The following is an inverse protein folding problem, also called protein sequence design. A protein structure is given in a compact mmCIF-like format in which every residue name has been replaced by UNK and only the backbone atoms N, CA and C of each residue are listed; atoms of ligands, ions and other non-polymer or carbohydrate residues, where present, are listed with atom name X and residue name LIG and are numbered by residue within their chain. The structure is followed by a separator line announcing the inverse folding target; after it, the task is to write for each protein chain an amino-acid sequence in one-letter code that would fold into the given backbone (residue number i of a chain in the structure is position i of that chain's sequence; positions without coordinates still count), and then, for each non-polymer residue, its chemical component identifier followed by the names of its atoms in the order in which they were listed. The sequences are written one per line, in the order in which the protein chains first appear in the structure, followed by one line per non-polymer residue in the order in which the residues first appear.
data_IF_479994520394
#
_entry.id   IF_479994520394
#
_cell.length_a   1.000
_cell.length_b   1.000
_cell.length_c   1.000
_cell.angle_alpha   90.00
_cell.angle_beta   90.00
_cell.angle_gamma   90.00
#
_symmetry.space_group_name_H-M   'P 1'
#
loop_
_entity.id
_entity.type
_entity.pdbx_description
1 polymer ?
#
# COMPACT_ATOMS: atom_id res chain seq x y z
N UNK A 1 -14.14 4.79 -13.10
CA UNK A 1 -13.08 5.37 -13.36
C UNK A 1 -12.13 5.22 -12.02
N UNK A 2 -12.37 5.54 -11.04
CA UNK A 2 -12.06 5.60 -9.38
C UNK A 2 -11.01 4.68 -9.31
N UNK A 3 -11.99 3.39 -9.40
CA UNK A 3 -11.82 2.09 -8.81
C UNK A 3 -10.96 1.63 -9.46
N UNK A 4 -11.32 1.81 -11.04
CA UNK A 4 -10.21 0.92 -11.93
C UNK A 4 -8.72 1.81 -11.91
N UNK A 5 -8.42 3.20 -11.85
CA UNK A 5 -7.30 3.43 -11.53
C UNK A 5 -6.50 3.15 -10.17
N UNK A 6 -7.27 2.76 -9.20
CA UNK A 6 -6.91 2.18 -7.65
C UNK A 6 -6.26 1.12 -8.37
N UNK A 7 -7.22 0.28 -8.95
CA UNK A 7 -6.75 -1.30 -9.41
C UNK A 7 -5.40 -1.26 -10.01
N UNK A 8 -5.54 -0.48 -11.33
CA UNK A 8 -4.28 -0.02 -12.25
C UNK A 8 -2.86 -0.13 -11.12
N UNK A 9 -2.68 0.95 -9.98
CA UNK A 9 -2.13 1.34 -9.23
C UNK A 9 -1.90 0.11 -8.52
N UNK A 10 -2.61 -0.39 -7.85
CA UNK A 10 -2.15 -1.93 -7.04
C UNK A 10 -1.52 -3.26 -8.01
N UNK A 11 -2.18 -2.90 -9.43
CA UNK A 11 -0.94 -4.38 -10.18
C UNK A 11 0.44 -3.68 -10.61
N UNK A 12 0.19 -2.49 -10.85
CA UNK A 12 1.59 -1.22 -11.14
C UNK A 12 2.44 -1.26 -10.12
N UNK A 13 2.11 -0.53 -9.30
CA UNK A 13 2.68 -0.03 -8.11
C UNK A 13 3.25 -1.49 -6.86
N UNK A 14 2.14 -1.51 -6.37
CA UNK A 14 1.70 -2.46 -5.71
C UNK A 14 2.74 -3.51 -5.48
N UNK A 15 2.27 -4.36 -6.53
CA UNK A 15 2.53 -5.80 -7.07
C UNK A 15 3.93 -5.57 -7.88
N UNK A 16 3.79 -4.79 -8.79
CA UNK A 16 4.88 -4.36 -10.08
C UNK A 16 6.40 -4.40 -9.25
N UNK A 17 6.27 -3.62 -8.41
CA UNK A 17 7.48 -3.71 -7.62
C UNK A 17 7.67 -4.41 -6.17
N UNK A 18 6.94 -5.20 -5.98
CA UNK A 18 6.26 -6.15 -5.17
C UNK A 18 6.60 -5.41 -3.68
N UNK A 19 6.08 -3.83 -3.69
CA UNK A 19 5.89 -2.92 -2.37
C UNK A 19 5.28 -4.17 -0.97
N UNK A 20 4.09 -5.00 -1.44
CA UNK A 20 3.75 -5.63 -0.85
C UNK A 20 3.41 -7.29 -1.30
N UNK A 21 4.74 -8.27 -0.90
CA UNK A 21 4.48 -9.59 -1.33
C UNK A 21 2.99 -10.39 -1.26
N UNK A 22 2.24 -9.86 -0.48
CA UNK A 22 0.93 -10.51 -0.26
C UNK A 22 -0.06 -10.00 -1.41
N UNK A 23 -0.16 -8.63 -2.30
CA UNK A 23 -1.03 -7.59 -2.83
C UNK A 23 -1.21 -8.86 -4.07
N UNK A 24 -0.41 -9.87 -4.20
CA UNK A 24 -0.57 -10.44 -5.76
C UNK A 24 -1.63 -11.83 -5.16
N UNK A 25 -1.53 -11.86 -4.00
CA UNK A 25 -2.78 -13.35 -3.38
C UNK A 25 -4.15 -12.43 -3.82
N UNK A 26 -4.19 -11.18 -2.88
CA UNK A 26 -5.77 -10.78 -2.86
C UNK A 26 -6.05 -10.07 -4.16
N UNK A 27 -5.48 -9.46 -4.90
CA UNK A 27 -5.51 -8.68 -5.93
C UNK A 27 -6.05 -9.92 -7.04
N UNK A 28 -5.65 -10.97 -7.59
CA UNK A 28 -6.14 -11.93 -7.92
C UNK A 28 -6.90 -13.24 -7.83
N UNK A 29 -6.89 -13.23 -6.28
CA UNK A 29 -7.47 -14.61 -5.63
C UNK A 29 -9.18 -14.43 -5.62
N UNK A 30 -10.04 -15.79 -5.79
CA UNK A 30 -11.08 -15.90 -4.96
C UNK A 30 -11.09 -16.45 -3.64
N UNK A 31 -12.55 -15.83 -2.67
CA UNK A 31 -13.31 -16.92 -2.13
C UNK A 31 -14.45 -17.50 -2.91
N UNK A 32 -14.32 -18.56 -2.22
CA UNK A 32 -15.09 -19.57 -2.77
C UNK A 32 -15.96 -19.81 -1.56
N UNK A 33 -17.42 -19.83 -1.74
CA UNK A 33 -18.56 -20.39 -0.59
C UNK A 33 -20.05 -20.54 -1.00
N UNK A 34 -20.43 -20.98 -0.26
CA UNK A 34 -22.01 -21.32 -0.46
C UNK A 34 -23.27 -20.27 0.16
N UNK A 35 -23.97 -20.26 -1.15
CA UNK A 35 -25.14 -19.50 -0.27
C UNK A 35 -26.14 -19.85 0.60
N UNK A 36 -27.05 -19.71 0.83
CA UNK A 36 -28.24 -20.04 1.88
C UNK A 36 -28.98 -21.01 1.26
N UNK A 37 -28.85 -21.32 -0.41
CA UNK A 37 -29.27 -21.91 -0.99
C UNK A 37 -28.66 -23.21 -1.58
N UNK A 38 -27.32 -23.24 -1.19
CA UNK A 38 -26.25 -24.13 -1.32
C UNK A 38 -25.66 -24.14 -2.59
N UNK A 39 -25.80 -23.01 -3.34
CA UNK A 39 -25.34 -22.78 -4.98
C UNK A 39 -23.83 -22.52 -4.65
N UNK A 40 -22.50 -22.86 -5.31
CA UNK A 40 -21.96 -22.22 -4.97
C UNK A 40 -21.14 -20.94 -5.49
N UNK A 41 -20.63 -20.10 -5.10
CA UNK A 41 -20.56 -18.64 -5.32
C UNK A 41 -18.82 -18.13 -5.19
N UNK A 42 -18.77 -17.26 -5.91
CA UNK A 42 -16.99 -16.82 -5.90
C UNK A 42 -17.02 -15.55 -5.48
N UNK A 43 -16.22 -14.93 -4.26
CA UNK A 43 -15.70 -13.33 -4.64
C UNK A 43 -14.56 -13.32 -4.71
N UNK A 44 -13.79 -11.89 -4.87
CA UNK A 44 -12.57 -11.12 -4.39
C UNK A 44 -12.03 -11.29 -3.58
N UNK A 45 -11.01 -11.61 -3.35
CA UNK A 45 -10.48 -11.38 -1.89
C UNK A 45 -9.98 -9.96 -1.99
N UNK A 46 -9.77 -9.31 -2.77
CA UNK A 46 -9.66 -7.81 -3.01
C UNK A 46 -10.73 -7.38 -3.35
N UNK A 47 -11.44 -6.38 -2.38
CA UNK A 47 -12.79 -5.51 -2.71
C UNK A 47 -12.01 -4.10 -3.03
N UNK A 48 -12.59 -3.35 -3.97
CA UNK A 48 -12.63 -1.79 -3.78
C UNK A 48 -14.06 -0.98 -3.80
N UNK A 49 -14.32 -0.14 -2.46
CA UNK A 49 -15.44 0.78 -2.49
C UNK A 49 -15.18 2.16 -2.34
N UNK A 50 -15.87 2.41 -3.40
CA UNK A 50 -15.32 4.04 -3.54
C UNK A 50 -16.48 4.71 -2.97
N UNK A 51 -16.21 5.63 -2.22
CA UNK A 51 -17.19 6.96 -1.62
C UNK A 51 -16.87 7.75 -1.39
N UNK A 52 -17.87 9.03 -1.75
CA UNK A 52 -17.39 9.82 -2.19
C UNK A 52 -17.84 11.21 -1.24
N UNK A 53 -18.20 10.63 -0.24
CA UNK A 53 -18.83 11.96 1.05
C UNK A 53 -17.70 12.88 1.58
N UNK A 54 -17.64 14.02 2.17
CA UNK A 54 -17.46 15.09 2.18
C UNK A 54 -17.50 15.13 3.78
N UNK A 55 -18.38 14.73 4.38
CA UNK A 55 -18.59 14.81 5.86
C UNK A 55 -17.60 13.83 6.43
N UNK A 56 -16.66 14.05 7.58
CA UNK A 56 -16.68 13.32 8.61
C UNK A 56 -17.31 12.07 9.10
N UNK A 57 -18.66 12.90 9.49
CA UNK A 57 -19.15 11.89 10.12
C UNK A 57 -20.05 10.77 8.89
N UNK A 58 -20.28 11.04 7.68
CA UNK A 58 -21.06 10.18 6.81
C UNK A 58 -19.75 9.17 6.18
N UNK A 59 -18.21 10.25 6.45
CA UNK A 59 -17.37 8.88 5.80
C UNK A 59 -17.12 8.08 6.21
N UNK A 60 -16.64 8.14 7.78
CA UNK A 60 -17.28 7.20 8.95
C UNK A 60 -18.16 5.93 8.92
N UNK A 61 -19.55 7.15 8.86
CA UNK A 61 -20.54 5.91 8.43
C UNK A 61 -20.58 4.74 7.34
N UNK A 62 -19.69 5.30 6.09
CA UNK A 62 -19.72 3.91 5.27
C UNK A 62 -18.64 3.27 5.31
N UNK A 63 -17.08 3.59 6.14
CA UNK A 63 -16.20 2.62 6.44
C UNK A 63 -16.56 2.31 7.87
N UNK A 64 -17.20 2.25 8.73
CA UNK A 64 -18.47 1.31 9.42
C UNK A 64 -19.02 0.27 8.29
N UNK A 65 -19.29 0.68 7.90
CA UNK A 65 -20.37 -0.19 6.81
C UNK A 65 -19.51 -1.15 6.12
N UNK A 66 -18.31 -1.19 5.67
CA UNK A 66 -17.48 -1.91 4.96
C UNK A 66 -16.52 -2.91 5.83
N UNK A 67 -16.20 -1.90 7.85
CA UNK A 67 -16.05 -3.24 8.28
C UNK A 67 -16.72 -4.04 8.52
N UNK A 68 -17.87 -3.70 8.69
CA UNK A 68 -18.83 -4.61 9.08
C UNK A 68 -19.42 -5.93 8.20
N UNK A 69 -19.19 -5.29 7.06
CA UNK A 69 -19.19 -6.74 5.98
C UNK A 69 -17.88 -7.26 6.10
N UNK A 70 -16.33 -6.86 6.23
CA UNK A 70 -15.14 -7.53 6.41
C UNK A 70 -14.85 -8.37 7.04
N UNK A 71 -15.86 -8.07 8.52
CA UNK A 71 -15.70 -8.63 10.08
C UNK A 71 -15.63 -9.97 9.52
N UNK A 72 -16.46 -10.85 8.77
CA UNK A 72 -16.55 -12.39 9.03
C UNK A 72 -16.06 -13.28 6.83
N UNK A 73 -15.16 -12.05 6.93
CA UNK A 73 -15.04 -12.14 5.00
C UNK A 73 -13.45 -12.27 4.58
N UNK A 74 -12.88 -13.25 4.08
CA UNK A 74 -11.61 -13.12 4.26
C UNK A 74 -11.63 -12.01 2.93
N UNK A 75 -9.75 -12.06 3.08
CA UNK A 75 -9.30 -10.95 1.70
C UNK A 75 -9.34 -9.28 2.79
N UNK A 76 -9.05 -8.30 1.58
CA UNK A 76 -9.10 -7.39 2.43
C UNK A 76 -10.20 -6.12 1.55
N UNK A 77 -10.30 -4.71 1.71
CA UNK A 77 -11.13 -4.09 0.96
C UNK A 77 -10.48 -2.76 0.98
N UNK A 78 -10.33 -1.87 0.03
CA UNK A 78 -10.09 -1.09 -0.06
C UNK A 78 -11.16 0.16 -0.16
N UNK A 79 -11.26 1.11 1.00
CA UNK A 79 -12.38 2.09 0.81
C UNK A 79 -12.13 3.13 0.76
N UNK A 80 -11.55 3.51 -0.66
CA UNK A 80 -11.63 4.90 -1.53
C UNK A 80 -12.27 6.03 -1.07
N UNK A 81 -11.89 6.99 -0.66
CA UNK A 81 -12.14 8.70 -0.70
C UNK A 81 -11.91 9.26 -0.61
N UNK A 82 -11.36 9.85 -2.34
CA UNK A 82 -11.55 10.57 -3.16
C UNK A 82 -11.65 12.89 -2.53
N UNK A 83 -12.28 12.62 -1.74
CA UNK A 83 -13.11 13.87 -1.23
C UNK A 83 -12.62 14.17 0.61
N UNK A 84 -12.04 12.98 1.03
CA UNK A 84 -11.47 12.89 2.71
C UNK A 84 -10.24 13.68 2.65
N UNK A 85 -10.38 15.02 3.04
CA UNK A 85 -9.13 15.70 2.93
C UNK A 85 -7.75 15.40 2.26
N UNK A 86 -8.10 15.13 0.74
CA UNK A 86 -7.34 15.47 -0.24
C UNK A 86 -5.38 16.26 -0.34
N UNK A 87 -5.73 17.37 0.36
CA UNK A 87 -4.96 17.62 0.52
C UNK A 87 -4.32 18.04 2.28
N UNK A 88 -5.28 17.36 3.13
CA UNK A 88 -4.67 17.61 4.48
C UNK A 88 -4.55 16.49 4.99
N UNK A 89 -3.28 15.71 5.24
CA UNK A 89 -3.38 14.47 5.84
C UNK A 89 -3.52 14.86 7.01
N UNK A 90 -3.04 15.59 8.23
CA UNK A 90 -3.58 15.48 9.33
C UNK A 90 -4.76 15.54 9.33
N UNK A 91 -5.99 16.02 8.82
CA UNK A 91 -7.69 16.01 8.70
C UNK A 91 -8.03 14.56 8.42
N UNK A 92 -7.35 14.21 6.88
CA UNK A 92 -7.36 12.31 7.09
C UNK A 92 -7.28 11.92 8.19
N UNK A 93 -5.53 11.53 9.10
CA UNK A 93 -5.74 11.18 10.04
C UNK A 93 -6.60 11.26 11.16
N UNK A 94 -7.01 12.70 11.21
CA UNK A 94 -8.39 12.60 12.38
C UNK A 94 -8.85 11.34 12.24
N UNK A 95 -9.60 11.46 11.23
CA UNK A 95 -10.46 10.49 10.82
C UNK A 95 -10.34 9.27 11.25
N UNK A 96 -8.97 8.70 10.17
CA UNK A 96 -8.26 7.86 10.78
C UNK A 96 -8.23 6.91 12.35
N UNK A 97 -7.90 8.42 13.27
CA UNK A 97 -8.05 7.90 14.73
C UNK A 97 -9.07 7.69 15.05
N UNK A 98 -10.30 8.44 14.53
CA UNK A 98 -11.80 8.30 15.26
C UNK A 98 -11.99 6.46 14.93
N UNK A 99 -11.91 6.22 13.59
CA UNK A 99 -12.34 4.85 13.47
C UNK A 99 -11.44 3.96 13.77
N UNK A 100 -10.08 3.77 14.65
CA UNK A 100 -9.49 2.74 15.22
C UNK A 100 -9.65 2.72 17.04
N UNK A 101 -9.81 4.30 17.62
CA UNK A 101 -9.96 4.47 18.61
C UNK A 101 -11.40 4.40 19.48
N UNK A 102 -12.49 4.69 18.69
CA UNK A 102 -13.80 4.86 18.93
C UNK A 102 -14.71 3.64 17.60
N UNK A 103 -14.41 3.31 17.12
CA UNK A 103 -15.45 2.44 15.87
C UNK A 103 -14.78 0.72 16.37
N UNK A 104 -13.36 0.88 16.02
CA UNK A 104 -12.63 -0.69 16.06
C UNK A 104 -13.12 -1.26 17.74
N UNK A 105 -12.85 0.08 18.35
CA UNK A 105 -12.85 -0.57 20.19
C UNK A 105 -14.67 -0.84 20.25
N UNK A 106 -15.17 -0.02 20.12
CA UNK A 106 -16.85 -0.24 20.75
C UNK A 106 -17.39 -1.26 20.27
N UNK A 107 -16.99 -1.69 18.79
CA UNK A 107 -17.28 -2.79 17.95
C UNK A 107 -16.61 -3.94 18.74
N UNK A 108 -15.33 -3.98 19.31
CA UNK A 108 -15.13 -5.16 19.44
C UNK A 108 -14.60 -5.81 18.03
N UNK A 109 -14.04 -5.01 17.34
CA UNK A 109 -13.26 -5.43 16.24
C UNK A 109 -11.70 -5.10 15.85
N UNK A 110 -10.94 -4.52 17.39
CA UNK A 110 -9.51 -4.71 17.59
C UNK A 110 -9.01 -6.33 18.00
N UNK A 111 -8.22 -6.72 17.60
CA UNK A 111 -8.01 -8.30 17.09
C UNK A 111 -8.46 -8.90 16.02
N UNK A 112 -8.72 -8.24 15.43
CA UNK A 112 -9.76 -8.87 13.98
C UNK A 112 -9.39 -8.31 12.98
N UNK A 113 -9.87 -6.91 12.91
CA UNK A 113 -9.95 -5.91 12.09
C UNK A 113 -8.74 -4.95 12.59
N UNK A 114 -7.85 -4.39 11.61
CA UNK A 114 -7.05 -3.20 10.95
C UNK A 114 -7.33 -2.10 10.12
N UNK A 115 -6.91 -1.25 10.13
CA UNK A 115 -7.15 -0.14 9.27
C UNK A 115 -5.97 0.29 8.98
N UNK A 116 -4.79 -0.01 7.64
CA UNK A 116 -3.58 0.35 7.16
C UNK A 116 -4.75 2.23 6.71
N UNK A 117 -3.60 3.21 7.22
CA UNK A 117 -3.96 4.43 6.05
C UNK A 117 -3.31 4.76 4.97
N UNK A 118 -3.80 5.00 3.63
CA UNK A 118 -3.29 5.70 3.00
C UNK A 118 -3.91 7.04 2.48
N UNK A 119 -2.63 7.82 2.10
CA UNK A 119 -2.92 9.26 1.87
C UNK A 119 -1.86 9.75 0.36
N UNK A 120 -2.41 10.41 -0.18
CA UNK A 120 -1.65 11.17 -0.91
C UNK A 120 -0.47 11.60 -0.63
N UNK A 121 -0.53 12.53 0.27
CA UNK A 121 0.41 13.20 1.42
C UNK A 121 0.65 12.41 2.33
N UNK A 122 0.83 11.35 2.36
CA UNK A 122 1.22 10.56 3.90
C UNK A 122 2.25 10.85 4.43
N UNK A 123 2.22 10.96 5.40
CA UNK A 123 3.90 11.19 6.32
C UNK A 123 3.91 10.64 7.92
N UNK A 124 5.02 9.69 8.15
CA UNK A 124 5.29 9.04 8.50
C UNK A 124 5.17 9.65 10.23
N UNK A 125 4.64 9.44 11.51
CA UNK A 125 5.03 10.54 13.21
C UNK A 125 6.35 10.28 12.86
N UNK A 126 6.99 11.82 13.12
CA UNK A 126 8.13 11.92 13.27
C UNK A 126 9.16 12.30 12.46
N UNK A 127 8.52 12.20 11.53
CA UNK A 127 10.01 12.21 10.14
C UNK A 127 10.09 13.77 9.92
N UNK A 128 11.22 14.06 10.23
CA UNK A 128 11.98 15.21 10.26
C UNK A 128 11.58 16.44 8.81
N UNK A 129 11.02 17.26 10.01
CA UNK A 129 10.48 18.19 8.85
C UNK A 129 11.60 19.23 8.38
N UNK A 130 12.56 19.16 7.14
CA UNK A 130 13.51 19.84 6.94
C UNK A 130 15.06 19.77 8.08
N UNK A 131 15.42 19.48 8.90
CA UNK A 131 16.33 19.09 9.60
C UNK A 131 17.82 19.31 9.33
N UNK A 132 18.01 18.77 7.95
CA UNK A 132 19.41 18.96 7.66
C UNK A 132 19.61 19.32 6.53
N UNK A 133 18.67 20.34 5.95
CA UNK A 133 18.58 20.80 4.94
C UNK A 133 18.53 20.90 3.91
N UNK A 134 17.87 19.19 3.48
CA UNK A 134 17.23 18.44 2.62
C UNK A 134 16.09 18.81 2.94
N UNK A 135 15.55 20.08 1.72
CA UNK A 135 14.21 20.38 2.20
C UNK A 135 13.15 19.01 1.25
N UNK A 136 13.22 17.93 1.68
CA UNK A 136 12.88 16.93 0.83
C UNK A 136 12.05 15.77 1.40
N UNK A 137 10.56 15.72 1.01
CA UNK A 137 9.98 14.92 1.60
C UNK A 137 10.56 13.39 1.86
N UNK A 138 11.24 12.77 3.08
CA UNK A 138 11.33 11.64 3.43
C UNK A 138 10.73 10.37 2.67
N UNK A 139 11.63 9.70 1.88
CA UNK A 139 11.50 8.39 0.49
C UNK A 139 10.36 7.44 1.76
N UNK A 140 10.55 7.06 2.56
CA UNK A 140 10.21 6.45 3.66
C UNK A 140 8.38 6.87 3.56
N UNK A 141 7.82 7.82 3.17
CA UNK A 141 6.45 8.11 3.56
C UNK A 141 5.51 7.93 1.97
N UNK A 142 6.75 7.18 1.46
CA UNK A 142 6.07 7.05 0.13
C UNK A 142 5.86 5.25 0.02
N UNK A 143 6.11 4.82 0.82
CA UNK A 143 5.31 3.21 1.36
C UNK A 143 4.04 3.16 1.64
N UNK A 144 3.70 4.57 2.20
CA UNK A 144 2.19 4.53 2.19
C UNK A 144 1.47 5.61 1.50
N UNK A 145 1.76 6.12 0.54
CA UNK A 145 1.54 6.85 -0.48
C UNK A 145 0.64 6.14 -1.20
N UNK A 146 -0.58 6.71 -2.08
CA UNK A 146 -1.51 6.64 -2.54
C UNK A 146 -2.18 7.09 -3.58
N UNK A 147 -3.06 6.89 -4.82
CA UNK A 147 -3.39 8.34 -5.92
C UNK A 147 -4.58 8.98 -4.51
N UNK A 148 -5.72 8.70 -4.16
CA UNK A 148 -6.67 9.10 -2.80
C UNK A 148 -6.47 8.51 -1.39
N UNK A 149 -7.11 9.22 -0.93
CA UNK A 149 -7.16 8.84 0.70
C UNK A 149 -7.72 7.43 0.76
N UNK A 150 -7.24 6.63 1.21
CA UNK A 150 -7.54 5.19 1.66
C UNK A 150 -7.25 4.69 2.24
N UNK A 151 -8.86 3.87 3.26
CA UNK A 151 -8.81 2.81 4.37
C UNK A 151 -8.26 1.73 3.98
N UNK A 152 -7.60 1.32 4.48
CA UNK A 152 -7.71 -0.12 3.66
C UNK A 152 -7.91 -1.07 4.79
N UNK A 153 -8.66 -1.76 4.87
CA UNK A 153 -9.39 -2.56 5.85
C UNK A 153 -8.81 -3.93 5.68
N UNK A 154 -8.20 -4.65 6.41
CA UNK A 154 -7.40 -5.92 6.76
C UNK A 154 -8.00 -6.83 7.74
N UNK A 155 -7.41 -8.16 7.82
CA UNK A 155 -8.25 -9.10 8.61
C UNK A 155 -6.49 -9.32 9.38
N UNK A 156 -6.43 -8.61 10.85
CA UNK A 156 -5.31 -9.12 11.60
C UNK A 156 -4.86 -10.76 11.69
N UNK A 157 -5.54 -11.31 11.55
CA UNK A 157 -5.40 -12.77 11.10
C UNK A 157 -4.63 -13.57 10.43
N UNK A 158 -5.08 -12.85 8.87
CA UNK A 158 -3.99 -12.54 7.46
C UNK A 158 -3.19 -11.69 7.92
N UNK A 159 -3.08 -10.72 8.06
CA UNK A 159 -1.85 -10.52 8.57
C UNK A 159 -0.54 -10.95 9.47
N UNK A 160 -1.34 -11.42 10.33
CA UNK A 160 -0.25 -12.49 11.26
C UNK A 160 0.24 -13.81 10.39
N UNK A 161 -0.20 -14.32 9.43
CA UNK A 161 -0.25 -15.25 8.82
C UNK A 161 1.14 -15.31 7.89
N UNK A 162 0.41 -13.50 6.95
CA UNK A 162 1.33 -12.97 6.20
C UNK A 162 3.06 -12.85 7.16
N UNK A 163 2.96 -12.27 7.67
CA UNK A 163 4.26 -12.42 8.56
C UNK A 163 4.84 -13.13 9.35
N UNK A 164 4.76 -14.24 9.52
CA UNK A 164 4.98 -15.85 9.83
C UNK A 164 5.67 -16.46 8.62
N UNK A 165 5.09 -16.04 7.12
CA UNK A 165 5.23 -16.37 5.81
C UNK A 165 6.58 -15.99 5.74
N UNK A 166 7.09 -14.36 6.22
CA UNK A 166 8.37 -14.05 6.41
C UNK A 166 9.23 -13.83 7.27
N UNK A 167 8.84 -15.00 7.65
CA UNK A 167 10.03 -15.48 9.05
C UNK A 167 9.74 -14.72 10.39
N UNK A 168 8.72 -13.79 10.42
CA UNK A 168 8.35 -13.12 12.04
C UNK A 168 8.48 -11.74 11.13
N UNK A 169 9.52 -11.13 10.65
CA UNK A 169 9.89 -10.04 10.01
C UNK A 169 9.45 -9.02 8.53
N UNK A 170 8.83 -8.64 9.24
CA UNK A 170 7.73 -7.34 8.83
C UNK A 170 9.25 -6.08 7.98
N UNK A 171 9.93 -5.92 9.36
CA UNK A 171 10.32 -4.82 9.58
C UNK A 171 11.69 -5.03 8.01
N UNK A 172 12.15 -6.03 7.44
CA UNK A 172 12.36 -6.64 6.08
C UNK A 172 12.01 -5.97 4.82
N UNK A 173 10.47 -6.74 5.05
CA UNK A 173 10.00 -5.56 3.78
C UNK A 173 9.65 -4.06 3.73
N UNK A 174 9.57 -3.22 5.02
CA UNK A 174 9.96 -2.12 5.34
C UNK A 174 10.93 -1.52 4.45
N UNK A 175 11.91 -2.17 5.22
CA UNK A 175 13.71 -1.75 4.93
C UNK A 175 13.72 -2.01 3.40
N UNK A 176 13.18 -2.80 2.28
CA UNK A 176 13.39 -3.33 1.39
C UNK A 176 12.49 -2.45 0.24
N UNK A 177 11.50 -1.81 1.00
CA UNK A 177 10.78 -0.76 -0.03
C UNK A 177 11.57 0.44 -0.12
N UNK A 178 11.86 0.87 1.59
CA UNK A 178 12.59 2.08 1.20
C UNK A 178 13.80 2.50 0.74
N UNK A 179 14.28 1.11 0.66
CA UNK A 179 15.86 1.08 -0.41
C UNK A 179 15.32 0.97 -1.50
N UNK A 180 14.66 0.43 -2.23
CA UNK A 180 13.87 0.56 -3.40
C UNK A 180 13.05 2.15 -3.65
N UNK A 181 12.78 2.50 -3.10
CA UNK A 181 12.23 3.81 -3.14
C UNK A 181 13.44 4.87 -3.31
N UNK A 182 14.49 4.79 -2.27
CA UNK A 182 15.53 5.52 -2.68
C UNK A 182 16.73 5.73 -3.91
N UNK A 183 16.53 3.88 -4.15
CA UNK A 183 17.51 3.98 -5.44
C UNK A 183 16.46 4.92 -6.78
N UNK A 184 15.11 4.50 -6.74
CA UNK A 184 14.57 5.45 -7.72
C UNK A 184 14.73 6.57 -7.56
N UNK A 185 14.72 7.15 -6.57
CA UNK A 185 15.09 8.26 -6.16
C UNK A 185 16.67 9.06 -7.07
N UNK A 186 17.47 7.94 -6.44
CA UNK A 186 18.84 8.71 -6.66
C UNK A 186 19.42 8.20 -8.14
N UNK A 187 18.80 7.42 -8.73
CA UNK A 187 18.55 6.67 -10.29
C UNK A 187 18.21 7.66 -10.93
N UNK A 188 17.30 7.91 -10.72
CA UNK A 188 15.45 8.84 -12.08
C UNK A 188 15.11 10.20 -11.39
N UNK A 189 15.51 10.64 -10.20
CA UNK A 189 15.02 11.84 -9.54
C UNK A 189 13.73 11.78 -8.90
N UNK A 190 13.25 12.82 -8.07
CA UNK A 190 11.72 13.09 -7.15
C UNK A 190 10.85 13.06 -8.49
N UNK A 191 10.91 13.79 -9.26
CA UNK A 191 9.80 13.86 -10.57
C UNK A 191 9.58 12.51 -11.14
N UNK A 192 10.08 11.35 -10.99
CA UNK A 192 10.15 10.15 -11.27
C UNK A 192 9.52 9.39 -10.38
N UNK A 193 9.70 9.47 -9.12
CA UNK A 193 9.32 9.28 -8.11
C UNK A 193 7.28 9.64 -7.68
N UNK A 194 7.50 10.95 -7.88
CA UNK A 194 6.41 11.70 -7.81
C UNK A 194 5.31 11.23 -8.77
N UNK A 195 5.91 10.69 -10.05
CA UNK A 195 5.12 10.70 -11.18
C UNK A 195 4.25 8.84 -10.91
N UNK A 196 5.30 8.48 -10.10
CA UNK A 196 5.29 6.90 -10.17
C UNK A 196 3.72 6.27 -9.11
N UNK A 197 3.77 7.64 -7.93
CA UNK A 197 2.49 7.69 -7.11
C UNK A 197 1.37 8.45 -7.41
N UNK A 198 1.68 9.74 -7.99
CA UNK A 198 0.66 10.26 -8.63
C UNK A 198 -0.53 9.50 -9.60
N UNK A 199 0.06 8.61 -9.96
CA UNK A 199 -0.19 8.27 -11.53
C UNK A 199 -0.55 8.26 -12.28
N UNK A 200 -0.27 9.45 -12.94
CA UNK A 200 0.14 10.32 -14.17
C UNK A 200 1.49 9.80 -15.22
N UNK A 201 0.45 8.68 -15.56
CA UNK A 201 0.79 8.10 -16.66
C UNK A 201 -0.48 7.64 -17.61
N UNK A 202 -0.63 9.10 -17.88
CA UNK A 202 -1.91 8.73 -18.51
C UNK A 202 -1.68 8.66 -20.43
N UNK A 203 -2.87 7.32 -21.14
CA UNK A 203 -1.82 7.36 -22.31
C UNK A 203 -1.03 6.30 -22.55
N UNK A 204 -1.00 5.83 -24.01
CA UNK A 204 0.23 4.89 -24.18
C UNK A 204 1.70 4.92 -24.33
N UNK A 205 1.55 6.43 -24.38
CA UNK A 205 3.49 6.91 -24.06
C UNK A 205 3.87 7.27 -23.02
N UNK A 206 2.83 6.96 -21.64
CA UNK A 206 3.38 7.22 -20.37
C UNK A 206 3.37 6.25 -19.86
N UNK A 207 2.87 4.90 -20.22
CA UNK A 207 3.00 3.77 -19.77
C UNK A 207 4.08 2.88 -20.35
N UNK A 208 4.01 3.84 -21.42
CA UNK A 208 5.91 2.94 -22.19
C UNK A 208 7.14 3.44 -21.25
N UNK A 209 6.86 4.70 -20.96
CA UNK A 209 7.64 5.22 -19.76
C UNK A 209 7.94 4.56 -18.64
N UNK A 210 6.51 4.67 -18.08
CA UNK A 210 6.36 3.15 -16.80
C UNK A 210 7.20 2.88 -17.24
N UNK A 211 7.00 1.27 -17.95
CA UNK A 211 7.24 0.10 -18.53
C UNK A 211 8.59 0.30 -18.60
N UNK A 212 9.21 1.16 -19.05
CA UNK A 212 10.76 1.62 -19.17
C UNK A 212 11.59 1.91 -17.94
N UNK A 213 10.79 2.74 -16.91
CA UNK A 213 11.53 2.99 -15.36
C UNK A 213 11.47 1.77 -15.02
N UNK A 214 10.38 1.06 -14.57
CA UNK A 214 10.46 -0.40 -14.18
C UNK A 214 11.92 -1.49 -14.73
N UNK A 215 11.59 -1.61 -15.72
CA UNK A 215 12.43 -2.07 -17.03
C UNK A 215 14.06 -1.76 -16.02
N UNK A 216 14.37 -0.85 -16.37
CA UNK A 216 15.57 0.12 -16.05
C UNK A 216 15.88 -0.33 -14.96
N UNK A 217 15.58 0.07 -13.52
CA UNK A 217 15.45 -0.01 -12.40
C UNK A 217 15.47 -1.62 -12.14
N UNK A 218 14.60 -2.64 -12.70
CA UNK A 218 14.88 -4.34 -12.42
C UNK A 218 16.55 -4.29 -12.92
N UNK A 219 16.92 -3.65 -14.04
CA UNK A 219 18.21 -4.48 -14.62
C UNK A 219 19.23 -3.65 -13.95
N UNK A 220 19.34 -2.56 -13.33
CA UNK A 220 20.32 -2.02 -12.36
C UNK A 220 20.31 -2.70 -10.90
N UNK A 221 18.94 -2.96 -10.34
CA UNK A 221 19.34 -3.64 -9.56
C UNK A 221 19.82 -5.20 -9.45
N UNK A 222 19.58 -5.58 -9.97
CA UNK A 222 20.04 -7.03 -10.88
C UNK A 222 21.57 -6.75 -11.46
N UNK A 223 22.16 -5.92 -11.78
CA UNK A 223 23.91 -5.45 -11.49
C UNK A 223 24.66 -5.24 -10.59
N UNK A 224 23.62 -4.44 -8.98
CA UNK A 224 24.28 -4.10 -8.27
C UNK A 224 24.05 -5.92 -7.20
N UNK A 225 23.33 -6.36 -7.31
CA UNK A 225 22.77 -7.75 -6.85
C UNK A 225 24.07 -8.73 -7.46
N UNK A 226 25.10 -8.68 -8.39
CA UNK A 226 25.44 -9.43 -9.07
C UNK A 226 27.23 -8.67 -8.54
N UNK A 227 27.51 -7.30 -7.97
CA UNK A 227 28.78 -6.64 -7.99
C UNK A 227 28.63 -7.82 -6.47
N UNK A 228 27.67 -8.04 -5.88
CA UNK A 228 28.25 -8.42 -4.35
C UNK A 228 28.41 -9.65 -3.91
N UNK A 229 28.50 -10.36 -5.15
CA UNK A 229 29.06 -11.86 -5.09
C UNK A 229 30.39 -12.16 -5.40
N UNK A 230 31.17 -11.43 -5.30
CA UNK A 230 32.34 -11.32 -6.17
C UNK A 230 33.67 -10.89 -4.87
N UNK A 231 33.42 -11.39 -3.99
CA UNK A 231 34.03 -10.73 -2.85
C UNK A 231 34.51 -11.10 -1.43
N UNK A 232 34.54 -12.95 -1.72
CA UNK A 232 35.44 -13.28 -0.27
C UNK A 232 36.01 -14.70 -1.26
N UNK A 233 37.35 -15.14 -1.35
CA UNK A 233 37.92 -16.22 -1.32
C UNK A 233 39.44 -15.30 -2.13
N UNK A 234 40.69 -16.24 -0.58
CA UNK A 234 41.68 -16.08 -0.83
C UNK A 234 42.43 -15.13 0.56
N UNK A 235 42.13 -15.20 1.47
CA UNK A 235 42.86 -15.32 2.38
C UNK A 235 43.38 -16.01 3.33
N UNK A 236 43.81 -17.62 2.80
CA UNK A 236 44.79 -18.32 3.53
C UNK A 236 46.32 -18.71 2.75
N UNK A 237 47.50 -17.84 3.74
CA UNK A 237 48.71 -18.19 3.84
C UNK A 237 49.00 -18.24 5.26
N UNK A 238 49.33 -19.65 5.63
CA UNK A 238 50.32 -19.87 6.95
C UNK A 238 51.82 -19.65 6.33
#
# INVERSE_FOLDING_TARGET
EIEAHVRKWVNEIIIGLNLCPFAERSARGFHKFKDAKGAEQKRPLLDICVIRERDDEDIIHWVVVELMKQQGRPGTTLVVCPECHPDDFEAFYDVVGTLEQNVLHDAKLEGVLQIAPFHPLFRFEGSPDDEDGDSGDHVDNWTNRSPYPIFHILREDEVEQAVNMLDGDAGRVWKRNVNLLHAIRDNLGMKALERLYRHEFDGEEDQQQLQTLLRNFKVEMAKRGSMSNDGSEDDESP
#
